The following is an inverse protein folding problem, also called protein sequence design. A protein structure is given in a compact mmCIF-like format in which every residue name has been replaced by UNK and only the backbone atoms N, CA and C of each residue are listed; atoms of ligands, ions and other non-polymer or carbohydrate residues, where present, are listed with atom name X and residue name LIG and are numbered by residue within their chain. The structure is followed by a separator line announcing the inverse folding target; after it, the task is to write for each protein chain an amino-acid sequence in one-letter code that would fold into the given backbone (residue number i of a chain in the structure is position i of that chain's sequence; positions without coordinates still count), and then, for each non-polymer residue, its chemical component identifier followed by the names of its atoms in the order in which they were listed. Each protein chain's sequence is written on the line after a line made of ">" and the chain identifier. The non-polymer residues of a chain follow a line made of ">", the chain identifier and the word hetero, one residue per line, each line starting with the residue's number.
data_IF_353897127700
#
_entry.id   IF_353897127700
#
_cell.length_a   1.000
_cell.length_b   1.000
_cell.length_c   1.000
_cell.angle_alpha   90.00
_cell.angle_beta   90.00
_cell.angle_gamma   90.00
#
_symmetry.space_group_name_H-M   'P 1'
#
loop_
_entity.id
_entity.type
_entity.pdbx_description
1 polymer ?
#
# COMPACT_ATOMS: atom_id res chain seq x y z
N UNK A 1 -26.01 -2.54 5.96
CA UNK A 1 -26.01 -0.99 5.70
C UNK A 1 -26.67 -0.69 4.56
N UNK A 2 -27.25 0.48 4.29
CA UNK A 2 -27.93 0.53 2.53
C UNK A 2 -26.62 0.91 1.84
N UNK A 3 -26.81 0.50 0.78
CA UNK A 3 -25.80 1.11 -0.38
C UNK A 3 -25.93 2.10 -1.00
N UNK A 4 -25.23 2.55 -0.96
CA UNK A 4 -25.19 4.14 -1.44
C UNK A 4 -24.15 4.45 -2.82
N UNK A 5 -24.81 5.02 -3.74
CA UNK A 5 -24.12 5.33 -5.16
C UNK A 5 -23.00 6.82 -4.80
N UNK A 6 -22.35 7.22 -4.41
CA UNK A 6 -21.71 8.03 -4.42
C UNK A 6 -20.43 8.44 -5.59
N UNK A 7 -19.94 9.91 -5.40
CA UNK A 7 -18.94 10.33 -6.91
C UNK A 7 -17.76 9.63 -5.56
N UNK A 8 -16.73 8.97 -5.56
CA UNK A 8 -15.20 9.04 -5.36
C UNK A 8 -14.66 10.42 -4.86
N UNK A 9 -14.59 10.33 -3.53
CA UNK A 9 -13.86 11.72 -3.74
C UNK A 9 -12.44 11.17 -2.54
N UNK A 10 -11.13 11.43 -2.53
CA UNK A 10 -10.21 10.99 -1.67
C UNK A 10 -10.28 11.69 -0.04
N UNK A 11 -10.97 11.11 0.91
CA UNK A 11 -10.87 11.14 1.96
C UNK A 11 -9.45 10.87 2.82
N UNK A 12 -9.65 11.30 3.95
CA UNK A 12 -8.32 11.69 4.51
C UNK A 12 -8.74 10.08 5.49
N UNK A 13 -8.53 8.51 4.86
CA UNK A 13 -8.80 7.34 5.28
C UNK A 13 -7.43 6.88 6.73
N UNK A 14 -7.72 6.20 7.56
CA UNK A 14 -6.77 5.41 8.11
C UNK A 14 -5.74 4.66 7.61
N UNK A 15 -4.59 4.87 7.52
CA UNK A 15 -3.92 3.91 6.68
C UNK A 15 -2.99 3.00 6.86
N UNK A 16 -3.04 2.00 6.31
CA UNK A 16 -2.94 0.54 6.62
C UNK A 16 -1.41 0.39 6.21
N UNK A 17 -0.25 0.53 6.76
CA UNK A 17 0.99 0.01 6.25
C UNK A 17 1.29 -1.56 6.93
N UNK A 18 1.79 -2.27 5.83
CA UNK A 18 2.75 -3.57 6.33
C UNK A 18 4.42 -3.24 6.13
N UNK A 19 5.24 -4.09 7.52
CA UNK A 19 6.82 -3.37 7.82
C UNK A 19 7.16 -5.05 7.62
N UNK A 20 8.07 -5.54 6.64
CA UNK A 20 8.56 -6.96 6.17
C UNK A 20 10.27 -6.49 6.94
N UNK A 21 10.69 -7.67 7.32
CA UNK A 21 11.93 -7.56 7.41
C UNK A 21 12.39 -8.68 8.66
N UNK A 22 14.14 -9.47 8.48
CA UNK A 22 14.32 -10.15 9.34
C UNK A 22 14.60 -9.89 10.52
N UNK A 23 14.87 -10.40 11.41
CA UNK A 23 15.56 -9.87 13.23
C UNK A 23 16.37 -8.89 12.99
N UNK A 24 16.59 -7.78 13.71
CA UNK A 24 17.12 -6.84 14.07
C UNK A 24 17.15 -5.81 12.49
N UNK A 25 16.57 -6.15 11.47
CA UNK A 25 16.75 -4.90 10.08
C UNK A 25 16.01 -3.49 10.84
N UNK A 26 15.69 -3.62 12.24
CA UNK A 26 14.84 -1.80 12.74
C UNK A 26 13.39 -1.56 12.45
N UNK A 27 12.34 -2.95 12.07
CA UNK A 27 11.41 -2.64 11.81
C UNK A 27 10.71 -1.73 13.17
N UNK A 28 10.42 -1.96 14.27
CA UNK A 28 10.31 -1.70 15.86
C UNK A 28 10.27 0.12 15.46
N UNK A 29 11.44 0.07 15.11
CA UNK A 29 12.21 1.74 15.22
C UNK A 29 11.50 2.12 14.22
N UNK A 30 11.33 1.66 12.62
CA UNK A 30 11.00 2.47 11.74
C UNK A 30 10.02 3.11 11.81
N UNK A 31 8.51 1.44 12.26
CA UNK A 31 7.14 1.56 12.66
C UNK A 31 7.11 3.20 14.09
N UNK A 32 8.28 2.93 14.96
CA UNK A 32 7.52 4.48 16.11
C UNK A 32 8.25 5.48 15.34
N UNK A 33 9.26 5.93 14.10
CA UNK A 33 9.15 6.80 13.60
C UNK A 33 8.79 7.62 12.54
N UNK A 34 7.70 6.41 11.75
CA UNK A 34 6.60 6.72 10.89
C UNK A 34 5.73 6.79 11.65
N UNK A 35 4.98 6.46 12.53
CA UNK A 35 4.17 7.07 13.66
C UNK A 35 4.25 8.19 13.98
N UNK A 36 5.47 8.45 14.63
CA UNK A 36 5.63 9.68 15.14
C UNK A 36 5.18 10.84 13.94
N UNK A 37 6.00 10.55 12.89
CA UNK A 37 6.43 11.46 11.72
C UNK A 37 4.61 11.51 10.80
N UNK A 38 3.60 10.84 11.39
CA UNK A 38 2.44 10.65 10.72
C UNK A 38 1.90 11.65 11.91
N UNK A 39 1.72 11.39 13.20
CA UNK A 39 1.09 12.19 14.02
C UNK A 39 1.62 13.56 14.42
N UNK A 40 2.46 13.38 13.96
CA UNK A 40 3.29 15.27 14.08
C UNK A 40 2.84 16.32 13.02
N UNK A 41 2.76 15.09 11.84
CA UNK A 41 2.04 15.76 10.49
C UNK A 41 0.81 16.24 10.98
N UNK A 42 -0.05 15.53 11.35
CA UNK A 42 -1.65 15.59 10.95
C UNK A 42 -2.10 16.57 12.45
N UNK A 43 -1.08 16.44 13.40
CA UNK A 43 -1.27 17.15 14.56
C UNK A 43 0.40 18.60 14.81
N UNK A 44 0.33 19.53 13.60
CA UNK A 44 1.85 20.23 14.01
C UNK A 44 1.89 21.15 15.52
N UNK A 45 0.18 21.13 15.63
CA UNK A 45 -0.02 22.05 17.16
C UNK A 45 0.43 21.34 18.43
N UNK A 46 0.66 20.19 17.95
CA UNK A 46 0.97 18.91 19.73
C UNK A 46 2.58 18.98 19.43
N UNK A 47 3.00 18.96 20.72
CA UNK A 47 4.25 18.75 21.85
C UNK A 47 4.98 17.88 20.78
N UNK A 48 5.86 17.38 21.44
CA UNK A 48 6.16 15.82 20.50
C UNK A 48 6.00 14.90 21.53
N UNK A 49 5.83 15.09 23.08
CA UNK A 49 5.04 14.08 24.19
C UNK A 49 3.76 13.74 23.74
N UNK A 50 2.67 14.64 23.35
CA UNK A 50 1.16 14.28 22.51
C UNK A 50 1.65 13.53 21.97
N UNK A 51 2.35 14.02 20.74
CA UNK A 51 2.37 13.02 19.53
C UNK A 51 2.91 11.87 19.60
N UNK A 52 3.94 11.34 20.76
CA UNK A 52 4.31 10.21 21.30
C UNK A 52 2.91 9.47 21.84
N UNK A 53 2.40 10.24 23.13
CA UNK A 53 1.59 9.84 23.93
C UNK A 53 -0.07 9.35 22.81
N UNK A 54 -0.13 9.70 21.74
CA UNK A 54 -0.90 9.33 20.92
C UNK A 54 -0.70 7.83 19.84
N UNK A 55 0.28 7.33 20.15
CA UNK A 55 0.83 5.79 19.42
C UNK A 55 0.69 4.76 20.87
N UNK A 56 -0.21 3.78 19.66
CA UNK A 56 0.15 2.32 20.64
C UNK A 56 0.78 1.23 20.00
N UNK A 57 1.48 0.88 20.96
CA UNK A 57 1.94 -0.48 20.66
C UNK A 57 1.87 -1.34 21.27
N UNK A 58 1.52 -2.56 19.89
CA UNK A 58 1.17 -4.05 20.65
C UNK A 58 2.06 -4.84 20.48
N UNK A 59 2.83 -5.07 21.67
CA UNK A 59 4.30 -5.53 22.05
C UNK A 59 3.92 -7.33 22.20
N UNK A 60 4.19 -8.30 21.35
CA UNK A 60 4.12 -9.84 21.41
C UNK A 60 5.52 -10.23 21.62
N UNK A 61 6.51 -9.00 21.66
CA UNK A 61 8.07 -9.36 21.80
C UNK A 61 8.21 -9.36 23.16
N UNK A 62 7.73 -9.69 24.69
CA UNK A 62 8.20 -9.67 25.71
C UNK A 62 8.51 -7.93 26.15
N UNK A 63 8.02 -7.26 25.64
CA UNK A 63 8.32 -5.90 26.27
C UNK A 63 9.69 -5.11 25.58
N UNK A 64 10.02 -5.75 24.39
CA UNK A 64 11.28 -5.46 24.00
C UNK A 64 10.61 -3.90 23.21
N UNK A 65 10.11 -3.46 23.15
CA UNK A 65 9.54 -2.13 22.23
C UNK A 65 9.58 -0.74 23.43
N UNK A 66 9.50 -1.53 24.61
CA UNK A 66 9.33 -0.32 24.97
C UNK A 66 11.42 0.28 25.55
N UNK A 67 12.16 -0.57 25.54
CA UNK A 67 13.25 -0.23 25.42
C UNK A 67 13.78 1.27 24.49
N UNK A 68 12.79 1.52 23.85
CA UNK A 68 13.39 2.49 22.53
C UNK A 68 13.32 3.77 23.01
N UNK A 69 12.22 3.57 24.53
CA UNK A 69 11.82 5.10 24.80
C UNK A 69 12.87 5.88 25.32
N UNK A 70 13.03 7.28 25.25
CA UNK A 70 14.19 8.07 25.74
C UNK A 70 15.40 7.60 24.78
N UNK A 71 15.82 6.88 23.88
CA UNK A 71 16.08 7.39 22.76
C UNK A 71 16.24 7.77 21.74
N UNK A 72 17.18 8.60 21.23
CA UNK A 72 17.40 9.60 20.12
C UNK A 72 18.21 8.86 18.76
N UNK A 73 17.00 9.31 17.98
CA UNK A 73 17.25 8.37 16.15
C UNK A 73 17.24 9.75 15.60
N UNK A 74 18.68 10.41 14.75
CA UNK A 74 19.25 11.60 14.35
C UNK A 74 18.59 12.66 15.21
N UNK A 75 17.58 13.30 14.62
CA UNK A 75 17.08 14.43 15.19
C UNK A 75 15.55 14.20 16.29
N UNK A 76 15.46 13.24 16.27
CA UNK A 76 14.37 12.91 16.93
C UNK A 76 14.56 12.10 17.79
N UNK A 77 13.74 12.36 19.07
CA UNK A 77 13.88 12.25 20.10
C UNK A 77 12.03 11.42 20.90
N UNK A 78 12.45 9.76 21.01
CA UNK A 78 11.78 8.86 21.54
C UNK A 78 10.87 8.92 22.37
N UNK A 79 9.81 9.64 22.74
CA UNK A 79 9.11 10.17 23.87
C UNK A 79 8.36 8.56 24.25
N UNK A 80 7.43 8.92 25.59
CA UNK A 80 6.91 8.43 26.10
C UNK A 80 5.67 7.78 25.23
N UNK A 81 5.48 6.03 24.73
CA UNK A 81 4.54 6.22 23.76
C UNK A 81 3.36 4.64 25.00
N UNK A 82 2.56 4.57 24.09
CA UNK A 82 1.51 3.34 25.18
C UNK A 82 2.05 2.36 24.60
N UNK A 83 2.16 1.33 25.34
CA UNK A 83 2.08 -0.40 25.17
C UNK A 83 0.69 -0.95 25.56
N UNK A 84 0.67 -2.05 24.53
CA UNK A 84 -0.27 -3.41 25.07
C UNK A 84 0.38 -4.72 25.19
N UNK A 85 1.22 -5.15 26.13
CA UNK A 85 1.74 -5.85 26.04
C UNK A 85 1.16 -7.22 26.27
N UNK A 86 1.43 -8.57 25.02
CA UNK A 86 0.67 -9.75 25.25
C UNK A 86 1.56 -11.06 24.99
N UNK A 87 1.08 -11.99 25.57
CA UNK A 87 1.80 -13.44 26.22
C UNK A 87 0.73 -14.20 24.96
N UNK A 88 1.70 -15.35 25.14
CA UNK A 88 1.01 -16.74 24.81
C UNK A 88 -0.37 -16.93 25.67
N UNK A 89 -1.46 -17.27 24.84
CA UNK A 89 -1.85 -17.90 23.56
C UNK A 89 -2.03 -16.37 22.24
N UNK A 90 -1.50 -16.23 21.33
CA UNK A 90 -1.60 -15.13 19.93
C UNK A 90 -2.62 -15.47 19.09
N UNK A 91 -3.82 -15.42 19.75
CA UNK A 91 -4.95 -15.66 18.89
C UNK A 91 -5.27 -14.63 18.08
N UNK A 92 -5.95 -15.30 17.23
CA UNK A 92 -6.48 -13.56 16.49
C UNK A 92 -7.10 -12.92 17.26
N UNK A 93 -7.80 -13.35 18.09
CA UNK A 93 -9.18 -12.62 18.79
C UNK A 93 -8.26 -11.93 19.89
N UNK A 94 -7.42 -12.54 20.27
CA UNK A 94 -6.48 -11.56 21.41
C UNK A 94 -6.42 -10.14 20.70
N UNK A 95 -5.42 -10.59 19.01
CA UNK A 95 -4.89 -9.65 18.90
C UNK A 95 -6.50 -8.13 18.29
N UNK A 96 -7.47 -9.08 17.80
CA UNK A 96 -8.68 -7.97 18.13
C UNK A 96 -9.06 -7.28 19.35
N UNK A 97 -9.02 -7.88 20.50
CA UNK A 97 -9.40 -7.06 21.80
C UNK A 97 -8.20 -6.31 22.15
N UNK A 98 -7.02 -6.34 21.59
CA UNK A 98 -6.41 -5.14 22.00
C UNK A 98 -6.18 -4.13 20.81
N UNK A 99 -6.59 -4.22 19.36
CA UNK A 99 -6.92 -3.60 18.89
C UNK A 99 -7.89 -2.52 19.04
N UNK A 100 -9.40 -3.06 19.49
CA UNK A 100 -10.26 -2.23 20.25
C UNK A 100 -10.01 -1.33 21.30
N UNK A 101 -9.18 -2.11 21.95
CA UNK A 101 -8.69 -1.30 23.34
C UNK A 101 -7.79 -0.25 22.83
N UNK A 102 -7.03 -0.16 21.92
CA UNK A 102 -6.06 0.72 21.67
C UNK A 102 -7.51 2.07 21.13
N UNK A 103 -8.18 1.49 19.87
CA UNK A 103 -9.46 2.55 19.82
C UNK A 103 -9.92 3.16 20.76
N UNK A 104 -10.48 2.16 21.90
CA UNK A 104 -11.09 3.32 22.98
C UNK A 104 -10.32 4.13 23.68
N UNK A 105 -9.05 4.08 23.74
CA UNK A 105 -8.25 4.56 24.50
C UNK A 105 -7.80 5.81 23.22
N UNK A 106 -8.42 6.27 22.26
CA UNK A 106 -8.08 7.30 21.30
C UNK A 106 -6.97 7.20 20.52
N UNK A 107 -6.43 5.91 20.11
CA UNK A 107 -5.20 6.23 20.13
C UNK A 107 -4.85 6.55 18.16
N UNK A 108 -4.30 7.37 17.75
CA UNK A 108 -3.70 7.59 16.27
C UNK A 108 -3.05 6.52 15.71
N UNK A 109 -2.48 6.26 16.01
CA UNK A 109 -1.77 4.64 15.38
C UNK A 109 -1.26 3.97 16.22
N UNK A 110 -1.69 2.69 15.81
CA UNK A 110 -1.56 1.49 16.54
C UNK A 110 -0.23 0.92 16.07
N UNK A 111 0.79 0.61 16.64
CA UNK A 111 1.63 -1.03 15.70
C UNK A 111 1.38 -2.03 16.30
N UNK A 112 1.65 -2.95 15.75
CA UNK A 112 1.55 -4.47 16.31
C UNK A 112 3.25 -5.39 15.69
N UNK A 113 3.67 -5.42 16.67
CA UNK A 113 4.82 -5.79 16.57
C UNK A 113 5.45 -7.29 17.40
N UNK A 114 5.47 -8.54 17.43
CA UNK A 114 4.91 -8.76 15.50
C UNK A 114 3.45 -9.45 15.16
N UNK A 115 3.16 -9.13 14.17
CA UNK A 115 1.71 -9.60 13.48
C UNK A 115 2.06 -11.26 13.41
N UNK A 116 3.62 -12.08 13.27
CA UNK A 116 3.93 -13.00 12.65
C UNK A 116 3.63 -13.90 14.04
N UNK A 117 3.19 -13.34 15.39
CA UNK A 117 3.14 -14.10 16.05
C UNK A 117 1.77 -15.22 16.05
N UNK A 118 0.39 -14.02 15.58
CA UNK A 118 -0.76 -14.52 15.28
C UNK A 118 -0.98 -16.00 14.30
N UNK A 119 0.33 -15.78 13.39
CA UNK A 119 0.42 -16.86 12.49
C UNK A 119 1.30 -18.06 12.96
N UNK A 120 2.40 -17.96 13.58
CA UNK A 120 3.51 -19.04 14.02
C UNK A 120 3.47 -19.06 15.57
N UNK A 121 3.36 -18.53 16.12
CA UNK A 121 3.00 -18.29 17.73
C UNK A 121 2.01 -19.21 18.49
N UNK A 122 2.19 -19.80 19.55
CA UNK A 122 1.26 -20.58 20.50
C UNK A 122 0.16 -20.28 20.41
N UNK A 123 -0.70 -20.68 20.17
CA UNK A 123 -2.17 -20.53 19.87
C UNK A 123 -2.58 -19.99 18.47
N UNK A 124 -1.50 -19.37 17.64
CA UNK A 124 -1.94 -18.93 16.71
C UNK A 124 -2.19 -19.98 15.57
N UNK A 125 -2.52 -19.51 13.85
CA UNK A 125 -3.08 -20.06 13.18
C UNK A 125 -2.94 -21.35 12.56
N UNK A 126 -1.40 -21.60 12.63
CA UNK A 126 -0.40 -22.74 12.55
C UNK A 126 -0.73 -23.87 13.58
N UNK A 127 -0.54 -23.04 14.59
CA UNK A 127 -0.75 -23.95 15.92
C UNK A 127 -2.01 -24.84 16.06
N UNK A 128 -2.70 -23.44 16.04
CA UNK A 128 -4.57 -24.14 16.25
C UNK A 128 -4.83 -25.20 15.04
N UNK A 129 -4.39 -25.17 13.74
CA UNK A 129 -4.25 -25.37 12.55
C UNK A 129 -4.33 -26.63 12.88
N UNK A 130 -3.28 -27.43 13.34
CA UNK A 130 -2.02 -28.51 13.62
C UNK A 130 -2.63 -29.36 14.56
N UNK A 131 -2.99 -28.64 15.15
CA UNK A 131 -4.31 -29.72 16.54
C UNK A 131 -5.51 -29.99 16.22
N UNK A 132 -5.82 -29.33 15.46
CA UNK A 132 -7.33 -29.37 15.05
C UNK A 132 -6.78 -30.95 13.34
N UNK A 133 -5.88 -30.90 12.82
CA UNK A 133 -5.70 -31.73 12.09
C UNK A 133 -5.19 -33.04 12.55
N UNK A 134 -4.83 -32.63 13.92
CA UNK A 134 -4.24 -33.72 14.39
C UNK A 134 -4.96 -34.79 15.23
N UNK A 135 -6.19 -34.31 15.77
CA UNK A 135 -7.49 -34.40 15.77
C UNK A 135 -8.56 -35.33 14.87
N UNK A 136 -8.34 -34.81 13.66
CA UNK A 136 -9.67 -35.08 12.66
C UNK A 136 -8.94 -35.91 11.72
N UNK A 137 -7.20 -36.41 11.45
CA UNK A 137 -6.43 -36.57 10.67
C UNK A 137 -6.49 -36.51 9.15
N UNK A 138 -7.10 -34.81 9.28
CA UNK A 138 -7.45 -33.89 8.09
C UNK A 138 -6.62 -32.87 7.84
N UNK A 139 -5.75 -32.21 7.02
CA UNK A 139 -4.99 -30.90 7.80
C UNK A 139 -5.53 -29.59 6.39
N UNK A 140 -5.93 -30.59 5.76
CA UNK A 140 -7.02 -29.50 4.81
C UNK A 140 -8.32 -28.88 5.46
N UNK A 141 -9.04 -29.86 5.84
CA UNK A 141 -10.46 -29.69 6.61
C UNK A 141 -10.09 -28.79 7.76
N UNK A 142 -8.85 -28.58 8.38
CA UNK A 142 -8.79 -27.82 9.27
C UNK A 142 -8.59 -26.29 9.18
N UNK A 143 -7.86 -26.08 7.82
CA UNK A 143 -7.80 -24.44 7.65
C UNK A 143 -9.80 -24.13 7.70
N UNK A 144 -10.56 -24.80 7.65
CA UNK A 144 -12.40 -24.37 6.71
C UNK A 144 -12.61 -23.61 9.01
N UNK A 145 -11.60 -23.69 9.57
CA UNK A 145 -12.06 -23.87 11.06
C UNK A 145 -10.92 -22.29 11.61
N UNK A 146 -10.09 -22.21 10.66
CA UNK A 146 -9.41 -21.30 10.87
C UNK A 146 -9.18 -20.22 10.57
N UNK A 147 -9.50 -20.30 9.41
CA UNK A 147 -9.67 -19.44 8.42
C UNK A 147 -10.47 -17.77 8.55
N UNK A 148 -11.75 -18.33 8.73
CA UNK A 148 -12.66 -17.42 9.33
C UNK A 148 -12.19 -16.23 10.65
N UNK A 149 -11.19 -16.77 11.41
CA UNK A 149 -10.63 -16.31 12.68
C UNK A 149 -9.62 -15.27 12.03
N UNK A 150 -8.61 -15.66 11.47
CA UNK A 150 -7.45 -14.73 10.70
C UNK A 150 -8.07 -13.84 9.83
N UNK A 151 -9.16 -13.95 8.92
CA UNK A 151 -9.74 -13.00 8.17
C UNK A 151 -10.37 -12.04 8.63
N UNK A 152 -11.50 -12.18 10.12
CA UNK A 152 -11.91 -11.61 10.97
C UNK A 152 -10.75 -10.41 11.75
N UNK A 153 -9.19 -10.70 12.08
CA UNK A 153 -8.35 -10.08 12.42
C UNK A 153 -8.01 -9.50 10.99
N UNK A 154 -7.85 -9.72 10.14
CA UNK A 154 -7.62 -8.90 8.66
C UNK A 154 -8.67 -7.65 8.79
N UNK A 155 -9.49 -8.36 8.79
CA UNK A 155 -11.31 -7.41 8.43
C UNK A 155 -11.07 -6.36 9.65
N UNK A 156 -10.50 -6.83 10.98
CA UNK A 156 -10.35 -5.68 11.96
C UNK A 156 -9.51 -4.46 11.93
N UNK A 157 -8.14 -5.02 11.42
CA UNK A 157 -7.39 -3.83 11.15
C UNK A 157 -7.60 -3.06 9.71
N UNK A 158 -7.97 -3.80 8.70
CA UNK A 158 -8.24 -2.65 7.67
C UNK A 158 -9.89 -1.74 8.02
N UNK A 159 -10.18 -2.27 8.91
CA UNK A 159 -11.64 -1.42 9.31
C UNK A 159 -11.48 -0.35 10.62
N UNK A 160 -10.34 -0.53 10.89
CA UNK A 160 -9.82 0.33 12.17
C UNK A 160 -10.00 1.68 12.02
N UNK A 161 -10.40 2.48 12.49
CA UNK A 161 -10.24 3.96 12.60
C UNK A 161 -8.99 4.87 12.79
N UNK A 162 -8.13 3.96 13.79
CA UNK A 162 -6.91 4.78 14.05
C UNK A 162 -5.57 3.92 12.19
N UNK A 163 -4.51 4.78 12.40
CA UNK A 163 -3.73 4.05 11.58
C UNK A 163 -3.20 3.00 11.84
N UNK A 164 -2.73 2.19 11.08
CA UNK A 164 -2.23 0.63 11.36
C UNK A 164 -0.92 0.23 10.71
N UNK A 165 -0.07 0.05 11.56
CA UNK A 165 1.18 -0.10 11.25
C UNK A 165 1.73 -1.88 11.74
N UNK A 166 2.06 -2.81 11.17
CA UNK A 166 1.88 -4.37 11.17
C UNK A 166 3.51 -4.95 11.06
N UNK A 167 4.24 -4.97 12.13
CA UNK A 167 5.58 -5.51 11.56
C UNK A 167 5.69 -6.78 11.60
N UNK A 168 6.31 -7.46 10.52
CA UNK A 168 6.27 -9.16 10.17
C UNK A 168 7.56 -9.49 10.09
N UNK A 169 8.38 -10.62 10.80
CA UNK A 169 9.70 -11.29 10.58
C UNK A 169 9.16 -11.80 9.24
N UNK A 170 10.49 -11.67 8.17
CA UNK A 170 10.71 -12.29 7.14
C UNK A 170 11.70 -13.17 6.77
N UNK A 171 11.57 -14.15 6.19
CA UNK A 171 13.11 -15.37 5.73
C UNK A 171 13.11 -15.29 4.19
N UNK A 172 14.41 -15.90 3.71
CA UNK A 172 14.48 -16.05 2.63
C UNK A 172 13.59 -17.44 2.49
N UNK A 173 12.77 -17.16 1.45
CA UNK A 173 11.25 -18.24 0.50
C UNK A 173 12.20 -19.28 -0.59
N UNK A 174 12.16 -19.93 -0.58
CA UNK A 174 12.89 -21.30 -1.44
C UNK A 174 11.84 -21.64 -2.51
N UNK A 175 11.68 -21.92 -3.67
CA UNK A 175 10.73 -22.69 -4.53
C UNK A 175 11.65 -23.70 -4.99
N UNK A 176 11.24 -25.22 -5.40
CA UNK A 176 11.30 -26.34 -5.83
C UNK A 176 11.01 -26.12 -7.42
N UNK A 177 12.07 -25.80 -7.99
CA UNK A 177 12.20 -25.77 -9.46
C UNK A 177 12.87 -26.86 -10.33
N UNK A 178 11.93 -27.39 -11.25
CA UNK A 178 12.71 -28.34 -12.23
C UNK A 178 14.18 -28.24 -13.12
N UNK A 179 14.96 -28.49 -12.64
CA UNK A 179 16.37 -28.29 -13.38
C UNK A 179 16.17 -28.95 -14.43
N UNK A 180 17.24 -28.40 -15.72
CA UNK A 180 17.28 -28.95 -17.21
C UNK A 180 17.59 -29.99 -17.15
N UNK A 181 18.32 -30.88 -16.05
CA UNK A 181 18.05 -32.57 -15.94
C UNK A 181 16.91 -33.37 -15.35
N UNK A 182 15.77 -32.87 -15.41
CA UNK A 182 14.72 -33.45 -14.40
C UNK A 182 14.91 -33.40 -13.05
N UNK A 183 15.78 -33.07 -12.31
CA UNK A 183 16.31 -32.96 -10.65
C UNK A 183 15.58 -31.90 -9.99
N UNK A 184 14.41 -32.38 -9.12
CA UNK A 184 15.02 -30.70 -8.42
C UNK A 184 15.49 -29.82 -7.70
N UNK A 185 15.36 -28.81 -8.01
CA UNK A 185 16.47 -28.05 -7.34
C UNK A 185 15.52 -26.93 -6.60
N UNK A 186 16.24 -26.41 -5.82
CA UNK A 186 15.62 -25.57 -4.48
C UNK A 186 16.26 -24.13 -4.52
N UNK A 187 15.58 -23.10 -5.30
CA UNK A 187 16.49 -22.05 -5.77
C UNK A 187 15.36 -20.95 -4.50
N UNK A 188 16.68 -20.11 -3.79
CA UNK A 188 16.15 -18.76 -3.39
C UNK A 188 15.21 -17.87 -3.91
N UNK A 189 14.19 -17.71 -3.79
CA UNK A 189 13.52 -16.56 -4.68
C UNK A 189 13.23 -15.29 -4.00
N UNK A 190 13.69 -15.26 -3.09
CA UNK A 190 13.49 -13.70 -2.17
C UNK A 190 12.92 -13.64 -0.66
N UNK A 191 12.90 -12.63 -0.19
CA UNK A 191 12.53 -12.84 1.55
C UNK A 191 10.88 -12.38 0.97
N UNK A 192 10.23 -13.53 1.81
CA UNK A 192 9.01 -13.34 2.14
C UNK A 192 8.46 -13.48 3.22
N UNK A 193 7.66 -12.78 3.92
CA UNK A 193 7.00 -12.53 5.04
C UNK A 193 6.60 -13.88 5.85
N UNK A 194 6.64 -14.03 7.19
CA UNK A 194 5.95 -15.03 8.19
C UNK A 194 4.43 -15.07 8.67
N UNK A 195 3.71 -15.28 7.62
CA UNK A 195 2.59 -14.35 7.33
C UNK A 195 1.54 -15.71 6.25
N UNK A 196 0.22 -15.54 6.37
CA UNK A 196 -0.60 -16.06 5.24
C UNK A 196 0.01 -15.52 3.81
N UNK A 197 0.38 -16.56 3.16
CA UNK A 197 0.08 -15.84 1.78
C UNK A 197 -0.75 -14.81 1.29
N UNK A 198 -0.19 -13.59 0.45
CA UNK A 198 -0.85 -12.49 0.21
C UNK A 198 -1.24 -11.43 1.39
N UNK A 199 -1.22 -11.82 2.93
CA UNK A 199 -1.36 -10.39 3.42
C UNK A 199 -0.60 -9.20 2.84
N UNK A 200 0.29 -9.03 2.52
CA UNK A 200 1.05 -8.00 1.87
C UNK A 200 0.07 -6.94 0.79
N UNK A 201 -0.93 -7.89 0.24
CA UNK A 201 -1.63 -6.92 -0.72
C UNK A 201 -3.24 -6.49 0.17
N UNK A 202 -3.27 -6.49 1.53
CA UNK A 202 -4.09 -5.80 2.25
C UNK A 202 -3.68 -4.91 2.67
N UNK A 203 -2.00 -4.25 2.49
CA UNK A 203 -2.15 -2.64 3.52
C UNK A 203 -2.31 -1.91 1.88
N UNK A 204 -2.22 -0.84 2.33
CA UNK A 204 -1.84 -0.01 1.58
C UNK A 204 -0.79 0.35 0.84
N UNK A 205 0.04 0.27 1.39
CA UNK A 205 1.96 0.37 1.61
C UNK A 205 2.86 -0.61 2.22
N UNK A 206 3.71 -1.80 1.85
CA UNK A 206 4.53 -2.67 2.40
C UNK A 206 5.93 -2.35 1.88
N UNK A 207 6.47 -2.17 2.78
CA UNK A 207 7.79 -2.10 2.98
C UNK A 207 8.65 -3.46 3.11
N UNK A 208 9.45 -3.87 2.75
CA UNK A 208 10.74 -4.42 2.71
C UNK A 208 11.90 -4.02 3.50
N UNK A 209 12.25 -4.35 4.67
CA UNK A 209 13.66 -3.67 5.39
C UNK A 209 14.78 -4.39 5.11
N UNK A 210 15.62 -4.45 4.62
CA UNK A 210 17.19 -5.40 5.58
C UNK A 210 17.84 -5.19 6.10
N UNK A 211 18.83 -6.17 6.27
CA UNK A 211 19.79 -5.90 7.31
C UNK A 211 20.84 -4.26 7.66
N UNK A 212 20.61 -3.54 6.55
CA UNK A 212 20.86 -2.39 6.74
C UNK A 212 20.29 -1.02 7.28
N UNK A 213 19.22 -1.57 7.43
CA UNK A 213 18.32 -1.00 7.63
C UNK A 213 17.36 -0.23 6.33
N UNK A 214 17.67 -0.24 5.34
CA UNK A 214 16.66 -0.02 4.02
C UNK A 214 16.00 -0.72 3.48
N UNK A 215 14.63 0.35 3.12
CA UNK A 215 13.60 0.44 3.18
C UNK A 215 12.96 0.39 1.66
N UNK A 216 12.72 -1.05 0.92
CA UNK A 216 11.98 -0.81 -0.02
C UNK A 216 10.06 -1.23 -0.50
N UNK A 217 9.41 -0.38 -1.68
CA UNK A 217 8.11 -0.65 -0.89
C UNK A 217 8.05 -1.59 -2.33
N UNK A 218 7.43 -2.77 -1.66
CA UNK A 218 7.53 -4.06 -2.41
C UNK A 218 5.83 -4.15 -3.21
N UNK A 219 4.95 -2.92 -2.27
CA UNK A 219 3.49 -2.85 -2.61
C UNK A 219 3.90 -1.58 -2.37
N UNK A 220 2.87 -0.34 -3.21
CA UNK A 220 2.56 1.02 -3.01
C UNK A 220 1.59 2.02 -3.55
N UNK A 221 0.10 1.54 -3.03
CA UNK A 221 -0.76 2.32 -3.71
C UNK A 221 -1.02 3.49 -3.44
N UNK A 222 0.30 4.23 -3.46
CA UNK A 222 0.22 5.65 -2.98
C UNK A 222 1.29 6.34 -3.91
N UNK A 223 1.84 5.50 -4.66
CA UNK A 223 3.14 5.69 -5.55
C UNK A 223 4.19 6.88 -5.23
N UNK A 224 4.17 7.30 -3.81
CA UNK A 224 5.31 7.79 -3.12
C UNK A 224 6.98 7.37 -3.11
N UNK A 225 6.82 5.83 -2.96
CA UNK A 225 7.97 5.25 -2.75
C UNK A 225 8.46 4.35 -3.86
N UNK A 226 7.23 4.00 -5.25
CA UNK A 226 7.82 3.95 -6.31
C UNK A 226 9.78 3.85 -6.59
N UNK A 227 10.00 2.05 -6.38
CA UNK A 227 11.28 1.76 -7.04
C UNK A 227 12.31 3.27 -6.48
N UNK A 228 11.82 3.30 -4.90
CA UNK A 228 13.13 3.92 -3.82
C UNK A 228 13.77 2.90 -3.05
N UNK A 229 14.98 3.18 -2.53
CA UNK A 229 15.43 2.51 -1.32
C UNK A 229 15.81 3.56 -0.47
N UNK A 230 15.63 3.81 1.25
CA UNK A 230 15.91 4.54 1.86
C UNK A 230 15.83 3.89 2.84
N UNK A 231 15.90 4.74 4.38
CA UNK A 231 15.64 4.47 5.13
C UNK A 231 14.24 5.12 5.83
N UNK A 232 13.64 4.18 6.22
CA UNK A 232 12.15 4.94 7.36
C UNK A 232 12.87 6.21 7.85
N UNK A 233 12.21 7.24 8.52
CA UNK A 233 12.44 8.19 9.20
C UNK A 233 10.97 9.26 9.71
N UNK A 234 11.09 9.96 10.30
CA UNK A 234 9.39 11.28 10.58
C UNK A 234 9.19 11.54 8.87
N UNK A 235 9.97 11.66 8.46
CA UNK A 235 9.54 12.41 7.05
C UNK A 235 8.54 11.19 6.09
N UNK A 236 8.94 10.05 6.45
CA UNK A 236 8.30 9.32 5.35
C UNK A 236 6.55 9.21 5.99
N UNK A 237 6.49 9.30 7.51
CA UNK A 237 5.13 9.59 7.82
C UNK A 237 4.35 10.90 7.59
N UNK A 238 4.95 12.07 7.88
CA UNK A 238 4.75 12.78 7.22
C UNK A 238 4.03 13.01 5.53
N UNK A 239 4.86 12.60 4.76
CA UNK A 239 4.75 12.06 3.41
C UNK A 239 3.28 11.52 3.39
N UNK A 240 3.23 10.34 4.20
CA UNK A 240 1.60 9.76 3.99
C UNK A 240 0.76 10.88 4.18
N UNK A 241 0.84 10.93 5.43
CA UNK A 241 -0.32 12.10 6.07
C UNK A 241 -0.70 13.35 4.74
N UNK A 242 0.43 13.97 3.72
CA UNK A 242 0.52 14.60 3.26
C UNK A 242 -0.47 13.89 1.97
N UNK A 243 -0.12 12.78 1.61
CA UNK A 243 -0.69 12.22 0.59
C UNK A 243 -2.62 11.84 0.78
N UNK A 244 -2.33 11.53 2.06
CA UNK A 244 -3.71 11.40 2.53
C UNK A 244 -4.78 12.35 2.69
N UNK A 245 -4.21 13.92 2.91
CA UNK A 245 -5.00 14.89 2.66
C UNK A 245 -4.72 15.80 1.57
N UNK A 246 -4.19 15.08 0.33
CA UNK A 246 -3.89 15.93 -0.98
C UNK A 246 -5.38 16.00 -1.51
N UNK A 247 -6.57 15.24 -1.44
CA UNK A 247 -7.97 15.30 -2.18
C UNK A 247 -8.68 16.58 -1.25
N UNK A 248 -8.52 16.42 -0.12
CA UNK A 248 -9.42 17.28 0.83
C UNK A 248 -9.03 19.02 -0.48
N UNK A 249 -7.70 19.30 -0.27
CA UNK A 249 -7.35 20.74 -0.55
C UNK A 249 -8.22 20.93 -1.87
N UNK A 250 -8.37 20.15 -2.91
CA UNK A 250 -8.74 20.32 -3.81
C UNK A 250 -10.40 20.55 -3.69
N UNK A 251 -11.04 19.75 -3.11
CA UNK A 251 -12.78 19.63 -2.88
C UNK A 251 -12.62 21.17 -2.23
N UNK A 252 -12.27 21.75 -1.36
CA UNK A 252 -12.02 23.27 -1.08
C UNK A 252 -12.17 24.41 -1.65
N UNK A 253 -11.26 23.94 -2.85
CA UNK A 253 -10.90 24.82 -4.36
C UNK A 253 -12.42 24.63 -4.92
N UNK A 254 -12.90 23.64 -5.21
CA UNK A 254 -14.21 23.34 -5.86
C UNK A 254 -15.36 23.39 -5.50
N UNK A 255 -15.75 24.09 -3.94
CA UNK A 255 -16.87 24.52 -3.66
C UNK A 255 -17.14 26.26 -4.45
N UNK A 256 -17.45 26.60 -5.56
CA UNK A 256 -18.47 27.33 -5.99
C UNK A 256 -19.89 27.43 -5.48
N UNK A 257 -20.24 28.12 -5.53
CA UNK A 257 -21.73 28.47 -5.06
C UNK A 257 -22.90 27.96 -5.86
N UNK A 258 -24.01 27.34 -4.92
CA UNK A 258 -24.87 26.97 -6.16
C UNK A 258 -25.36 27.30 -7.02
N UNK A 259 -25.27 26.82 -8.27
CA UNK A 259 -25.99 27.03 -9.89
C UNK A 259 -27.71 27.36 -9.36
N UNK A 260 -28.38 28.60 -9.75
CA UNK A 260 -29.74 28.46 -9.59
C UNK A 260 -29.80 27.66 -11.05
N UNK A 261 -31.33 26.89 -10.60
CA UNK A 261 -32.15 26.48 -11.00
C UNK A 261 -32.74 27.55 -12.29
N UNK A 262 -33.07 25.90 -13.48
CA UNK A 262 -32.96 27.17 -14.80
C UNK A 262 -34.50 27.77 -14.72
N UNK A 263 -34.93 28.89 -14.76
CA UNK A 263 -36.06 29.51 -15.42
C UNK A 263 -36.40 29.44 -17.17
N UNK A 264 -37.44 28.74 -17.32
CA UNK A 264 -37.60 28.45 -18.57
C UNK A 264 -37.64 30.08 -19.59
N UNK A 265 -36.94 29.59 -20.85
CA UNK A 265 -37.01 30.02 -22.10
C UNK A 265 -37.23 31.42 -22.23
N UNK A 266 -36.65 32.35 -22.84
CA UNK A 266 -37.40 33.38 -24.05
C UNK A 266 -36.40 33.64 -25.00
N UNK A 267 -36.23 33.92 -25.50
CA UNK A 267 -35.42 33.84 -27.59
C UNK A 267 -33.95 34.80 -26.98
N UNK A 268 -33.42 34.94 -27.69
CA UNK A 268 -32.49 35.12 -28.97
C UNK A 268 -31.33 35.98 -28.55
N UNK A 269 -30.60 35.66 -29.48
CA UNK A 269 -29.09 36.35 -30.25
C UNK A 269 -27.74 37.20 -29.51
N UNK A 270 -26.93 36.35 -30.36
CA UNK A 270 -25.28 36.30 -30.43
C UNK A 270 -24.38 35.85 -29.56
N UNK A 271 -23.88 35.12 -30.40
CA UNK A 271 -22.50 34.59 -29.60
C UNK A 271 -21.27 35.92 -29.67
N UNK A 272 -20.31 35.72 -29.16
CA UNK A 272 -19.13 35.50 -30.01
C UNK A 272 -18.09 34.45 -29.37
N UNK A 273 -17.17 33.81 -30.02
CA UNK A 273 -16.20 33.18 -29.98
C UNK A 273 -15.47 32.29 -28.79
N UNK A 274 -15.29 31.31 -29.37
CA UNK A 274 -14.75 29.58 -28.75
C UNK A 274 -13.02 30.12 -29.34
N UNK A 275 -12.24 29.81 -28.21
CA UNK A 275 -11.11 29.66 -28.47
C UNK A 275 -11.20 27.81 -28.62
N UNK A 276 -10.46 27.11 -29.90
CA UNK A 276 -10.11 26.05 -29.96
C UNK A 276 -9.59 25.17 -29.21
N UNK A 277 -10.67 24.22 -28.92
CA UNK A 277 -10.03 22.82 -28.04
C UNK A 277 -9.04 22.16 -29.09
N UNK A 278 -8.12 21.99 -27.94
CA UNK A 278 -6.74 21.24 -28.56
C UNK A 278 -7.46 20.14 -28.61
N UNK A 279 -7.70 19.19 -30.02
CA UNK A 279 -8.25 18.34 -30.86
C UNK A 279 -7.02 17.27 -30.39
N UNK A 280 -7.33 16.29 -29.35
CA UNK A 280 -6.63 15.06 -29.24
C UNK A 280 -6.86 14.16 -29.79
N UNK A 281 -5.56 13.64 -29.97
CA UNK A 281 -5.63 12.65 -30.88
C UNK A 281 -6.09 11.40 -30.24
N UNK A 282 -7.27 10.45 -31.06
CA UNK A 282 -7.61 8.81 -30.27
C UNK A 282 -6.73 7.94 -31.10
N UNK A 283 -6.63 6.57 -30.12
CA UNK A 283 -6.09 5.58 -30.84
C UNK A 283 -6.73 5.09 -31.94
N UNK A 284 -7.81 5.60 -32.44
CA UNK A 284 -8.19 5.09 -33.40
C UNK A 284 -7.64 5.78 -34.95
N UNK A 285 -7.62 6.94 -34.56
CA UNK A 285 -6.89 8.13 -35.43
C UNK A 285 -5.07 7.80 -35.63
N UNK A 286 -4.09 7.15 -34.50
CA UNK A 286 -3.35 6.64 -34.49
C UNK A 286 -3.07 5.26 -35.16
N UNK A 287 -3.69 4.54 -35.20
CA UNK A 287 -4.27 3.01 -35.69
C UNK A 287 -4.24 3.12 -37.05
N UNK A 288 -5.46 4.13 -37.67
CA UNK A 288 -5.35 4.40 -39.36
C UNK A 288 -4.19 4.67 -40.06
N UNK A 289 -3.45 5.88 -39.09
CA UNK A 289 -2.39 6.77 -39.29
C UNK A 289 -0.82 5.28 -39.64
N UNK A 290 -0.86 4.81 -38.67
CA UNK A 290 0.51 3.08 -38.40
C UNK A 290 -0.25 2.99 -39.84
N UNK A 291 -1.54 2.21 -39.89
CA UNK A 291 -1.93 1.54 -41.15
C UNK A 291 -1.57 1.77 -42.41
N UNK A 292 -1.91 2.88 -42.58
CA UNK A 292 -1.55 3.80 -44.08
C UNK A 292 -0.56 3.83 -44.29
N UNK A 293 1.02 3.96 -42.71
CA UNK A 293 2.21 4.30 -42.87
C UNK A 293 2.78 3.31 -43.26
N UNK A 294 2.15 1.85 -43.30
CA UNK A 294 2.72 0.07 -43.79
C UNK A 294 2.19 -0.23 -45.04
N UNK A 295 1.09 0.39 -46.09
CA UNK A 295 0.61 0.23 -47.04
C UNK A 295 1.35 0.10 -48.33
N UNK A 296 1.60 -0.77 -49.11
CA UNK A 296 2.83 -1.10 -49.99
C UNK A 296 3.66 -0.95 -49.61
N UNK A 297 4.17 -1.44 -48.24
CA UNK A 297 5.66 -1.68 -47.88
C UNK A 297 6.29 -2.59 -47.95
N UNK A 298 7.51 -2.80 -47.85
CA UNK A 298 7.92 -4.17 -47.82
C UNK A 298 8.09 -4.65 -46.43
N UNK A 299 8.59 -5.66 -46.18
CA UNK A 299 9.21 -6.63 -44.77
C UNK A 299 10.19 -5.57 -44.14
N UNK A 300 11.22 -5.42 -44.85
CA UNK A 300 12.24 -4.38 -44.11
C UNK A 300 11.82 -3.33 -43.92
N UNK A 301 10.85 -2.36 -44.49
CA UNK A 301 10.14 -1.27 -44.22
C UNK A 301 9.27 -1.38 -42.80
N UNK A 302 8.66 -2.42 -42.70
CA UNK A 302 7.64 -2.39 -41.93
C UNK A 302 8.54 -2.75 -40.53
N UNK A 303 9.55 -3.44 -40.54
CA UNK A 303 10.30 -3.66 -39.40
C UNK A 303 11.26 -2.33 -39.20
N UNK A 304 10.87 -1.17 -39.36
CA UNK A 304 11.56 -0.25 -39.44
C UNK A 304 10.78 0.81 -38.81
N UNK A 305 9.19 0.85 -39.20
CA UNK A 305 8.65 1.21 -38.23
C UNK A 305 8.52 0.79 -37.19
N UNK A 306 8.48 -0.47 -36.99
CA UNK A 306 8.26 -0.75 -36.05
C UNK A 306 9.33 -0.73 -34.93
N UNK A 307 10.27 -0.73 -35.19
CA UNK A 307 11.68 -0.14 -34.97
C UNK A 307 11.36 0.88 -33.54
N UNK A 308 10.85 1.83 -34.70
CA UNK A 308 10.39 3.68 -34.44
C UNK A 308 9.67 3.50 -33.36
N UNK A 309 8.76 2.60 -33.62
CA UNK A 309 7.21 2.81 -32.54
C UNK A 309 8.13 2.22 -31.35
N UNK A 310 8.80 1.28 -31.53
CA UNK A 310 9.33 0.77 -29.81
C UNK A 310 10.49 1.72 -29.36
N UNK A 311 10.85 2.55 -30.08
CA UNK A 311 11.84 3.79 -29.53
C UNK A 311 11.21 4.91 -28.90
N UNK A 312 9.84 5.00 -29.13
CA UNK A 312 9.32 6.44 -28.74
C UNK A 312 8.40 5.60 -27.72
N UNK A 313 7.39 4.42 -28.03
CA UNK A 313 6.70 3.53 -27.03
C UNK A 313 7.15 3.09 -25.89
N UNK A 314 8.53 3.08 -25.96
CA UNK A 314 8.99 1.86 -25.45
C UNK A 314 8.23 0.46 -25.75
N UNK A 315 7.68 -0.19 -26.51
CA UNK A 315 6.94 -1.28 -26.84
C UNK A 315 7.11 -1.18 -28.27
N UNK A 316 6.83 -2.12 -29.03
CA UNK A 316 6.33 -2.70 -30.28
C UNK A 316 4.69 -2.93 -30.21
N UNK A 317 4.19 -2.77 -29.33
CA UNK A 317 2.64 -3.09 -29.36
C UNK A 317 2.11 -1.42 -28.92
N UNK A 318 1.69 -0.38 -29.60
CA UNK A 318 1.73 1.04 -29.18
C UNK A 318 0.25 0.49 -29.12
N UNK A 319 -0.72 0.16 -29.50
CA UNK A 319 -2.25 -0.51 -29.22
C UNK A 319 -2.27 -0.43 -27.73
N UNK A 320 -1.14 -0.43 -26.01
CA UNK A 320 -1.28 -0.45 -25.32
C UNK A 320 -0.36 0.55 -24.37
N UNK A 321 -0.33 1.75 -25.23
CA UNK A 321 -0.17 2.98 -24.80
C UNK A 321 -1.42 3.90 -24.29
N UNK A 322 -1.18 4.20 -23.22
CA UNK A 322 -1.92 5.36 -22.44
C UNK A 322 -1.65 6.49 -22.27
N UNK A 323 -0.12 6.86 -22.33
CA UNK A 323 0.40 8.24 -22.05
C UNK A 323 0.07 9.04 -23.88
N UNK A 324 -1.06 10.24 -23.62
CA UNK A 324 -1.56 10.84 -24.54
C UNK A 324 0.02 11.60 -25.42
N UNK A 325 1.27 12.03 -24.87
CA UNK A 325 1.78 12.37 -25.50
C UNK A 325 2.54 11.73 -26.47
N UNK A 326 2.91 10.22 -25.94
CA UNK A 326 3.59 9.35 -26.63
C UNK A 326 2.62 9.04 -28.00
N UNK A 327 1.20 8.90 -27.88
CA UNK A 327 0.18 8.73 -28.70
C UNK A 327 -0.08 10.01 -29.84
N UNK A 328 0.28 11.18 -29.65
CA UNK A 328 0.40 12.57 -29.86
C UNK A 328 1.48 12.41 -30.89
N UNK A 329 2.70 12.43 -30.66
CA UNK A 329 4.20 12.21 -31.17
C UNK A 329 4.05 10.71 -31.83
N UNK A 330 3.57 10.11 -31.69
CA UNK A 330 3.45 8.86 -32.89
C UNK A 330 2.15 8.96 -34.32
N UNK A 331 1.01 9.40 -33.52
CA UNK A 331 0.39 10.48 -34.78
C UNK A 331 1.10 10.98 -35.93
N UNK A 332 2.23 12.26 -35.29
CA UNK A 332 2.59 13.36 -36.18
C UNK A 332 3.63 12.35 -36.97
N UNK A 333 4.15 11.55 -36.94
CA UNK A 333 5.02 11.05 -37.08
C UNK A 333 4.33 9.86 -38.41
N UNK A 334 3.41 9.66 -38.48
CA UNK A 334 3.01 8.54 -39.44
C UNK A 334 1.31 8.83 -40.18
N UNK A 335 0.82 10.63 -39.56
CA UNK A 335 0.25 11.20 -40.41
C UNK A 335 0.15 11.56 -41.77
#
# INVERSE_FOLDING_TARGET
>A
MALQFKKAQKSAVAIKIGIGGPSGSGKTMSSLLLSYGLVKAEHPEWSDDQCWDAICLIDTENGSGSLYTGDTVGETHIGAYNTIDMAPPFTPSSFIDAIHMAEEHNMRVIIIDSLTHVWTGEGGSLDKQGKIAARTGNSYTAWRDVTPEHNRLVDTMLQSKCHVIADMRAKMDYEQVKGGNGKSQVKAVGMGVQMRDGIEYEFTTFFMIDYEHTANATKDRTHLFDGQYFTITPKTGAMFYKWLTSGAATAAQEAKPPIPEPHKADKADEAPNEKPDEVRVTMEQLDEAIRRACEGKTAEEKKTIGENIRAIAGTSNYKKVTDQQIIDKLYDMYK
#
